data_IF_722280113229
#
_entry.id   IF_722280113229
#
_cell.length_a   1.000
_cell.length_b   1.000
_cell.length_c   1.000
_cell.angle_alpha   90.00
_cell.angle_beta   90.00
_cell.angle_gamma   90.00
#
_symmetry.space_group_name_H-M   'P 1'
#
loop_
_entity.id
_entity.type
_entity.pdbx_description
1 polymer ?
#
# COMPACT_ATOMS: atom_id res chain seq x y z
N UNK A 1 6.87 -15.67 -22.14
CA UNK A 1 5.05 -16.28 -21.68
C UNK A 1 3.64 -15.83 -21.77
N UNK A 2 3.18 -15.81 -22.22
CA UNK A 2 1.44 -15.05 -22.27
C UNK A 2 1.72 -15.69 -20.21
N UNK A 3 1.67 -14.42 -19.39
CA UNK A 3 1.57 -14.63 -17.78
C UNK A 3 0.40 -14.04 -18.12
N UNK A 4 -0.99 -15.34 -18.33
CA UNK A 4 -2.68 -14.79 -18.15
C UNK A 4 -2.48 -14.06 -16.61
N UNK A 5 -2.92 -12.60 -16.64
CA UNK A 5 -4.07 -12.63 -15.79
C UNK A 5 -5.11 -12.95 -15.02
N UNK A 6 -5.30 -13.60 -14.21
CA UNK A 6 -6.72 -13.76 -13.67
C UNK A 6 -7.75 -12.81 -12.05
N UNK A 7 -8.76 -12.06 -12.99
CA UNK A 7 -9.24 -11.72 -11.88
C UNK A 7 -10.32 -12.12 -11.08
N UNK A 8 -10.49 -12.08 -10.07
CA UNK A 8 -11.68 -12.40 -9.38
C UNK A 8 -12.27 -11.18 -8.51
N UNK A 9 -13.63 -11.67 -7.79
CA UNK A 9 -13.84 -11.07 -7.04
C UNK A 9 -14.43 -11.75 -5.73
N UNK A 10 -13.43 -11.10 -4.49
CA UNK A 10 -13.99 -12.41 -3.27
C UNK A 10 -14.72 -11.53 -2.34
N UNK A 11 -16.28 -11.88 -1.86
CA UNK A 11 -16.51 -11.61 -0.76
C UNK A 11 -16.10 -11.54 0.54
N UNK A 12 -16.11 -10.02 1.47
CA UNK A 12 -15.27 -9.85 2.84
C UNK A 12 -16.16 -9.54 3.37
N UNK A 13 -15.65 -8.92 4.92
CA UNK A 13 -16.35 -8.08 5.70
C UNK A 13 -16.09 -6.95 5.53
N UNK A 14 -15.18 -6.19 4.73
CA UNK A 14 -15.43 -4.41 4.16
C UNK A 14 -15.98 -4.41 2.68
N UNK A 15 -16.97 -5.58 2.24
CA UNK A 15 -17.03 -5.63 0.33
C UNK A 15 -16.49 -6.61 -0.20
N UNK A 16 -17.18 -6.63 -1.69
CA UNK A 16 -16.19 -7.75 -2.26
C UNK A 16 -15.51 -7.05 -3.18
N UNK A 17 -13.50 -7.45 -2.52
CA UNK A 17 -12.96 -7.06 -3.24
C UNK A 17 -12.19 -7.83 -4.77
N UNK A 18 -11.93 -7.11 -5.68
CA UNK A 18 -11.25 -7.32 -6.84
C UNK A 18 -10.01 -7.99 -6.62
N UNK A 19 -9.41 -8.78 -7.28
CA UNK A 19 -7.98 -9.76 -7.15
C UNK A 19 -7.51 -9.93 -8.20
N UNK A 20 -6.90 -9.62 -8.42
CA UNK A 20 -5.49 -9.89 -10.00
C UNK A 20 -4.55 -10.65 -9.36
N UNK A 21 -4.30 -11.88 -10.21
CA UNK A 21 -3.47 -13.23 -9.79
C UNK A 21 -3.14 -13.00 -11.52
N UNK A 22 -1.15 -13.07 -10.94
CA UNK A 22 -0.34 -12.71 -12.27
C UNK A 22 1.17 -13.52 -11.96
N UNK A 23 1.62 -14.43 -12.79
CA UNK A 23 3.15 -15.25 -12.35
C UNK A 23 2.13 -16.05 -11.63
N UNK A 24 3.59 -17.32 -10.95
CA UNK A 24 3.67 -18.32 -10.47
C UNK A 24 4.77 -18.44 -9.25
N UNK A 25 4.67 -19.21 -8.52
CA UNK A 25 6.03 -19.63 -7.48
C UNK A 25 4.94 -19.45 -6.07
N UNK A 26 5.98 -18.22 -4.93
CA UNK A 26 5.64 -18.37 -3.93
C UNK A 26 4.67 -17.64 -3.94
N UNK A 27 3.38 -16.89 -2.86
CA UNK A 27 2.28 -15.90 -2.80
C UNK A 27 2.74 -14.41 -2.51
N UNK A 28 2.56 -13.70 -3.38
CA UNK A 28 2.69 -12.41 -2.84
C UNK A 28 1.52 -11.60 -3.05
N UNK A 29 1.33 -10.52 -1.61
CA UNK A 29 -0.01 -9.93 -1.46
C UNK A 29 0.65 -8.42 -1.91
N UNK A 30 -0.02 -7.76 -3.15
CA UNK A 30 0.51 -6.43 -3.40
C UNK A 30 -0.97 -5.54 -2.81
N UNK A 31 -0.88 -4.51 -2.07
CA UNK A 31 -1.74 -3.68 -1.70
C UNK A 31 -1.65 -2.46 -1.51
N UNK A 32 -2.46 -1.46 -2.63
CA UNK A 32 -2.05 -0.55 -3.35
C UNK A 32 -2.07 0.84 -1.56
N UNK A 33 -1.62 2.08 -2.12
CA UNK A 33 -2.00 3.18 -1.28
C UNK A 33 -3.36 3.91 -1.22
N UNK A 34 -3.99 4.54 -0.65
CA UNK A 34 -4.57 5.50 -0.67
C UNK A 34 -5.25 6.44 -2.19
N UNK A 35 -6.07 6.82 -2.52
CA UNK A 35 -6.31 7.36 -3.63
C UNK A 35 -6.36 6.51 -5.50
N UNK A 36 -5.78 5.69 -5.28
CA UNK A 36 -5.10 4.74 -6.48
C UNK A 36 -5.61 2.83 -5.88
N UNK A 37 -5.35 2.51 -7.08
CA UNK A 37 -5.76 1.04 -7.24
C UNK A 37 -4.44 -0.13 -7.43
N UNK A 38 -5.26 -1.16 -7.88
CA UNK A 38 -4.14 -2.19 -7.88
C UNK A 38 -3.22 -2.08 -9.22
N UNK A 39 -3.74 -0.71 -10.30
CA UNK A 39 -3.02 -0.56 -11.39
C UNK A 39 -2.05 -0.01 -11.17
N UNK A 40 -1.17 0.46 -9.96
CA UNK A 40 -0.24 1.07 -9.54
C UNK A 40 0.96 0.39 -9.23
N UNK A 41 0.13 -1.38 -9.45
CA UNK A 41 1.69 -2.22 -9.83
C UNK A 41 2.25 -3.09 -10.66
N UNK A 42 1.30 -2.51 -11.43
CA UNK A 42 1.59 -2.84 -13.27
C UNK A 42 2.67 -2.66 -13.51
N UNK A 43 3.93 -1.54 -13.62
CA UNK A 43 4.44 -1.24 -14.02
C UNK A 43 6.23 -2.05 -13.12
N UNK A 44 5.31 -3.07 -11.82
CA UNK A 44 6.45 -4.08 -11.31
C UNK A 44 6.23 -5.23 -11.68
N UNK A 45 5.18 -5.45 -12.49
CA UNK A 45 4.87 -6.67 -12.93
C UNK A 45 5.66 -7.72 -13.78
N UNK A 46 6.42 -7.05 -14.77
CA UNK A 46 6.99 -7.77 -15.70
C UNK A 46 8.37 -8.11 -15.06
N UNK A 47 8.98 -7.12 -13.29
CA UNK A 47 9.61 -7.61 -13.01
C UNK A 47 9.70 -8.43 -11.60
N UNK A 48 8.23 -8.64 -10.91
CA UNK A 48 8.70 -9.50 -10.12
C UNK A 48 7.73 -11.10 -10.37
N UNK A 49 6.63 -11.04 -11.71
CA UNK A 49 6.21 -12.08 -11.77
C UNK A 49 7.34 -13.04 -12.05
N UNK A 50 8.41 -13.30 -12.65
CA UNK A 50 8.96 -14.16 -12.67
C UNK A 50 9.36 -15.49 -11.54
N UNK A 51 9.33 -13.88 -10.45
CA UNK A 51 9.81 -14.93 -9.30
C UNK A 51 8.78 -14.79 -8.20
N UNK A 52 7.57 -14.64 -8.32
CA UNK A 52 6.35 -14.71 -7.25
C UNK A 52 4.97 -14.90 -8.07
N UNK A 53 3.76 -15.68 -7.71
CA UNK A 53 2.50 -15.48 -7.44
C UNK A 53 2.05 -13.67 -6.99
N UNK A 54 2.08 -12.85 -8.55
CA UNK A 54 1.33 -11.55 -7.29
C UNK A 54 0.08 -11.78 -7.24
N UNK A 55 -0.39 -11.47 -5.89
CA UNK A 55 -2.21 -11.63 -5.85
C UNK A 55 -2.28 -10.09 -5.76
N UNK A 56 -2.38 -8.92 -6.50
CA UNK A 56 -2.54 -7.50 -6.50
C UNK A 56 -4.59 -7.38 -6.00
N UNK A 57 -4.49 -6.66 -4.92
CA UNK A 57 -5.55 -6.72 -3.92
C UNK A 57 -6.19 -5.15 -4.18
N UNK A 58 -7.49 -4.83 -4.69
CA UNK A 58 -8.07 -3.60 -5.02
C UNK A 58 -8.89 -3.38 -3.62
N UNK A 59 -8.35 -2.60 -2.62
CA UNK A 59 -9.18 -2.34 -1.48
C UNK A 59 -10.59 -1.48 -1.48
N UNK A 60 -11.17 -1.55 -0.70
CA UNK A 60 -12.32 -1.23 -0.14
C UNK A 60 -12.69 -0.12 -0.81
N UNK A 61 -13.74 -0.20 -1.76
CA UNK A 61 -13.74 1.40 -2.46
C UNK A 61 -13.02 2.01 -3.25
N UNK A 62 -11.74 1.09 -3.99
CA UNK A 62 -11.11 1.24 -4.69
C UNK A 62 -11.16 0.04 -5.88
N UNK A 63 -10.63 0.79 -7.34
CA UNK A 63 -11.00 0.33 -8.60
C UNK A 63 -11.68 -0.56 -8.64
N UNK A 64 -12.22 -1.88 -8.48
CA UNK A 64 -13.41 -2.36 -9.59
C UNK A 64 -13.53 -3.22 -7.81
N UNK A 65 -13.54 -2.84 -6.64
CA UNK A 65 -13.68 -3.51 -5.55
C UNK A 65 -15.13 -2.41 -5.05
N UNK A 66 -16.39 -3.32 -4.13
CA UNK A 66 -17.22 -2.45 -4.20
C UNK A 66 -16.50 -1.75 -2.96
N UNK A 67 -17.62 -0.46 -2.69
CA UNK A 67 -17.51 -0.03 -1.16
C UNK A 67 -18.55 -0.25 0.19
N UNK A 68 -17.81 -0.38 1.45
CA UNK A 68 -18.53 -0.50 2.31
C UNK A 68 -19.82 0.70 2.82
N UNK A 69 -20.34 0.83 3.32
CA UNK A 69 -21.10 2.11 3.53
C UNK A 69 -21.21 2.51 4.59
N UNK A 70 -20.02 1.66 5.67
CA UNK A 70 -19.37 2.37 6.75
C UNK A 70 -18.16 2.49 7.03
N UNK A 71 -17.34 3.25 7.94
CA UNK A 71 -16.20 3.42 8.13
C UNK A 71 -15.44 1.82 8.55
N UNK A 72 -14.56 1.38 8.31
CA UNK A 72 -13.44 0.22 8.18
C UNK A 72 -12.38 0.49 8.89
N UNK A 73 -11.80 -0.93 9.71
CA UNK A 73 -10.11 -0.37 10.61
C UNK A 73 -9.76 -1.29 9.82
N UNK A 74 -8.24 -1.17 10.33
CA UNK A 74 -6.89 -2.08 9.40
C UNK A 74 -7.03 -3.69 9.74
N UNK A 75 -7.96 -3.71 10.79
CA UNK A 75 -7.89 -4.94 11.06
C UNK A 75 -9.34 -5.96 10.81
N UNK A 76 -10.06 -5.33 10.37
CA UNK A 76 -10.96 -5.75 9.31
C UNK A 76 -10.58 -5.49 7.72
N UNK A 77 -9.53 -4.76 7.32
CA UNK A 77 -8.53 -4.98 5.84
C UNK A 77 -7.63 -6.09 5.97
N UNK A 78 -6.98 -6.42 7.32
CA UNK A 78 -5.80 -7.82 7.48
C UNK A 78 -6.91 -9.26 7.13
N UNK A 79 -8.47 -8.72 7.94
CA UNK A 79 -8.88 -10.07 8.40
C UNK A 79 -9.97 -10.30 6.48
N UNK A 80 -9.79 -9.43 5.84
CA UNK A 80 -10.39 -9.24 4.53
C UNK A 80 -9.11 -10.06 3.30
N UNK A 81 -7.95 -9.18 3.72
CA UNK A 81 -6.68 -10.11 3.16
C UNK A 81 -6.85 -11.60 3.72
N UNK A 82 -6.50 -12.01 4.51
CA UNK A 82 -7.00 -13.25 4.91
C UNK A 82 -7.68 -13.86 4.32
N UNK A 83 -8.90 -13.70 4.11
CA UNK A 83 -10.60 -14.32 3.26
C UNK A 83 -10.24 -14.26 2.27
N UNK A 84 -9.16 -13.04 1.38
CA UNK A 84 -9.03 -13.61 0.08
C UNK A 84 -7.85 -14.38 -0.06
N UNK A 85 -6.70 -14.46 0.66
CA UNK A 85 -5.87 -15.78 0.64
C UNK A 85 -7.10 -17.30 0.52
N UNK A 86 -7.47 -17.56 1.66
CA UNK A 86 -8.37 -18.60 1.44
C UNK A 86 -9.22 -18.97 0.58
N UNK A 87 -9.76 -18.22 0.21
CA UNK A 87 -10.37 -18.20 -1.37
C UNK A 87 -9.49 -18.18 -2.55
N UNK A 88 -8.36 -18.09 -2.45
CA UNK A 88 -7.73 -18.59 -3.62
C UNK A 88 -7.18 -19.71 -3.22
N UNK A 89 -7.11 -20.49 -1.93
CA UNK A 89 -6.51 -21.71 -1.69
C UNK A 89 -4.99 -21.34 -1.08
N UNK A 90 -4.59 -19.86 -1.04
CA UNK A 90 -3.25 -19.64 -0.69
C UNK A 90 -2.86 -20.23 0.84
N UNK A 91 -2.88 -21.69 1.21
CA UNK A 91 -2.08 -21.60 2.64
C UNK A 91 -0.99 -21.70 3.39
N UNK A 92 -0.22 -20.97 2.45
CA UNK A 92 1.36 -20.95 2.76
C UNK A 92 1.12 -19.88 3.13
N UNK A 93 2.35 -19.12 4.33
CA UNK A 93 2.68 -17.58 4.06
C UNK A 93 3.23 -17.13 2.88
N UNK A 94 2.50 -15.64 2.80
CA UNK A 94 2.81 -14.64 1.80
C UNK A 94 4.04 -13.48 2.12
N UNK A 95 5.14 -13.41 0.98
CA UNK A 95 5.32 -12.24 1.15
C UNK A 95 4.45 -11.06 1.14
N UNK A 96 4.56 -10.31 1.49
CA UNK A 96 3.73 -9.10 1.31
C UNK A 96 4.61 -7.38 1.04
N UNK A 97 3.97 -6.94 -0.08
CA UNK A 97 4.05 -5.33 -0.26
C UNK A 97 3.01 -4.48 -0.49
N UNK A 98 3.52 -3.95 0.69
CA UNK A 98 2.39 -2.80 0.61
C UNK A 98 2.44 -1.44 0.43
N UNK A 99 2.02 -0.85 -0.02
CA UNK A 99 2.10 0.96 -0.09
C UNK A 99 1.74 1.76 0.28
N UNK A 100 1.65 2.70 1.49
CA UNK A 100 0.90 3.70 2.25
C UNK A 100 0.36 2.51 3.02
N UNK A 101 -1.43 3.01 2.95
CA UNK A 101 -2.28 1.94 3.57
C UNK A 101 -1.81 0.02 3.22
N UNK A 102 -1.46 -0.12 2.40
CA UNK A 102 -1.34 -1.26 1.92
C UNK A 102 -0.26 -1.81 2.93
N UNK A 103 0.85 -1.16 3.27
CA UNK A 103 1.97 -1.38 3.85
C UNK A 103 1.06 -1.49 5.95
N UNK A 104 0.31 -0.45 6.02
CA UNK A 104 -0.08 -1.08 7.31
C UNK A 104 -1.43 -1.97 7.55
N UNK A 105 -1.88 -2.31 6.54
CA UNK A 105 -2.82 -3.59 6.35
C UNK A 105 -1.96 -4.75 6.97
N UNK A 106 -0.66 -4.98 5.77
CA UNK A 106 0.56 -5.60 5.94
C UNK A 106 1.20 -5.93 7.27
N UNK A 107 1.61 -4.95 7.95
CA UNK A 107 1.97 -4.57 9.41
C UNK A 107 0.76 -5.84 10.33
N UNK A 108 -0.62 -5.27 10.38
CA UNK A 108 -1.28 -5.23 11.04
C UNK A 108 -1.73 -7.18 10.86
N UNK A 109 -1.58 -7.55 9.50
CA UNK A 109 -1.74 -8.87 9.16
C UNK A 109 -0.68 -9.40 10.04
N UNK A 110 0.55 -9.18 9.59
CA UNK A 110 1.58 -9.87 10.32
C UNK A 110 1.71 -9.96 11.52
N UNK A 111 0.78 -8.75 12.38
CA UNK A 111 1.18 -9.01 13.98
C UNK A 111 -0.04 -9.96 14.45
N UNK A 112 -0.77 -9.35 13.97
CA UNK A 112 -2.04 -10.68 14.55
C UNK A 112 -2.40 -12.01 13.90
N UNK A 113 -1.36 -12.22 12.79
CA UNK A 113 -1.31 -13.62 11.98
C UNK A 113 -0.01 -13.69 11.84
N UNK A 114 1.03 -14.03 13.00
CA UNK A 114 2.40 -14.30 12.34
C UNK A 114 3.18 -14.91 11.24
N UNK A 115 2.39 -16.15 11.36
CA UNK A 115 2.27 -17.56 10.55
C UNK A 115 2.17 -16.93 9.05
N UNK A 116 1.37 -15.92 8.70
CA UNK A 116 0.49 -15.48 7.62
C UNK A 116 1.63 -14.87 6.75
N UNK A 117 2.57 -14.19 7.40
CA UNK A 117 3.72 -13.33 6.40
C UNK A 117 5.06 -13.88 6.42
N UNK A 118 5.39 -14.63 5.52
CA UNK A 118 6.99 -14.92 5.39
C UNK A 118 7.99 -13.60 4.99
N UNK A 119 7.57 -12.91 4.93
CA UNK A 119 7.92 -11.22 4.69
C UNK A 119 7.20 -9.98 4.37
N UNK A 120 7.67 -8.56 5.03
CA UNK A 120 7.33 -7.23 4.81
C UNK A 120 7.62 -6.68 4.04
N UNK A 121 7.25 -5.75 2.77
CA UNK A 121 7.92 -4.60 2.46
C UNK A 121 6.44 -4.15 2.24
N UNK A 122 7.06 -2.46 2.99
CA UNK A 122 6.34 -1.76 3.14
C UNK A 122 7.08 0.08 2.24
N UNK A 123 6.31 0.74 1.68
CA UNK A 123 6.48 1.75 0.74
C UNK A 123 5.80 2.80 1.28
N UNK A 124 6.59 3.94 1.85
CA UNK A 124 5.84 5.15 2.02
C UNK A 124 4.95 4.86 3.21
N UNK A 125 5.16 3.99 4.36
CA UNK A 125 4.25 3.55 5.33
C UNK A 125 4.51 4.26 6.70
N UNK A 126 3.04 5.46 6.97
CA UNK A 126 3.80 6.17 8.17
C UNK A 126 2.75 5.35 9.28
N UNK A 127 3.51 4.83 10.95
CA UNK A 127 3.36 4.26 11.52
C UNK A 127 2.18 4.69 12.50
N UNK A 128 2.49 6.19 12.99
CA UNK A 128 1.58 6.63 13.86
C UNK A 128 0.91 7.27 13.55
N UNK A 129 -0.11 7.53 14.34
CA UNK A 129 -1.49 8.21 14.00
C UNK A 129 -1.19 9.96 13.96
N UNK A 130 -2.32 10.20 12.92
CA UNK A 130 -2.10 11.88 12.67
C UNK A 130 -2.13 12.41 14.40
N UNK A 131 -0.88 13.73 14.45
CA UNK A 131 -1.02 14.72 15.22
C UNK A 131 -2.48 15.60 14.77
N UNK A 132 -2.72 16.26 16.19
CA UNK A 132 -3.22 17.12 15.95
C UNK A 132 -3.53 18.18 14.95
N UNK A 133 -2.11 18.81 14.75
CA UNK A 133 -1.84 20.12 13.76
C UNK A 133 -2.21 18.90 12.18
N UNK A 134 -1.45 17.89 12.25
CA UNK A 134 -2.04 17.20 10.57
C UNK A 134 -3.86 17.01 10.45
N UNK A 135 -4.38 16.34 11.52
CA UNK A 135 -5.44 16.37 11.58
C UNK A 135 -6.42 17.76 11.33
N UNK A 136 -6.05 18.79 11.78
CA UNK A 136 -6.29 19.92 11.73
C UNK A 136 -6.57 20.32 10.37
N UNK A 137 -5.76 19.76 9.04
CA UNK A 137 -5.67 20.14 7.80
C UNK A 137 -6.41 19.34 6.92
N UNK A 138 -6.09 17.69 7.69
CA UNK A 138 -6.60 17.39 6.60
C UNK A 138 -8.37 16.63 6.51
N UNK A 139 -9.08 17.40 7.94
CA UNK A 139 -10.19 17.49 8.50
C UNK A 139 -10.81 17.77 6.85
N UNK A 140 -10.63 19.47 7.28
CA UNK A 140 -11.67 20.28 5.93
C UNK A 140 -11.10 19.74 4.59
N UNK A 141 -9.98 18.78 4.51
CA UNK A 141 -10.03 18.47 3.06
C UNK A 141 -10.98 17.18 3.03
N UNK A 142 -11.18 16.03 3.51
CA UNK A 142 -11.97 15.06 3.67
C UNK A 142 -13.55 15.72 3.45
N UNK A 143 -13.81 16.62 3.99
CA UNK A 143 -15.12 17.41 4.18
C UNK A 143 -15.49 18.09 2.91
N UNK A 144 -14.32 18.68 2.21
CA UNK A 144 -14.74 19.10 0.78
C UNK A 144 -14.61 18.32 -0.03
N UNK A 145 -13.83 17.22 0.06
CA UNK A 145 -14.14 16.17 -0.70
C UNK A 145 -15.68 15.23 -0.73
N UNK A 146 -16.06 15.28 0.37
CA UNK A 146 -17.37 14.91 0.96
C UNK A 146 -18.39 15.50 0.24
N UNK A 147 -18.06 16.57 0.12
CA UNK A 147 -19.10 18.06 -0.45
C UNK A 147 -19.47 18.42 -2.19
N UNK A 148 -17.96 18.29 -2.51
CA UNK A 148 -17.70 18.56 -4.13
C UNK A 148 -17.09 17.37 -4.90
N UNK A 149 -16.54 16.11 -3.84
CA UNK A 149 -16.00 15.60 -4.69
C UNK A 149 -14.07 16.07 -5.34
N UNK A 150 -13.17 15.71 -6.10
CA UNK A 150 -12.55 15.62 -6.47
C UNK A 150 -12.09 16.75 -7.43
N UNK A 151 -12.75 17.98 -6.97
CA UNK A 151 -12.31 19.19 -7.63
C UNK A 151 -11.03 19.68 -7.94
N UNK A 152 -10.22 20.57 -9.29
CA UNK A 152 -9.28 20.44 -9.36
C UNK A 152 -8.15 21.19 -8.36
N UNK A 153 -8.51 21.83 -7.54
CA UNK A 153 -7.70 22.30 -6.68
C UNK A 153 -7.15 21.38 -5.62
N UNK A 154 -7.84 20.49 -4.46
CA UNK A 154 -8.10 18.85 -4.22
C UNK A 154 -7.42 17.84 -5.42
N UNK A 155 -7.50 17.84 -5.98
CA UNK A 155 -7.05 17.08 -7.18
C UNK A 155 -5.47 17.18 -7.06
N UNK A 156 -5.24 18.18 -7.48
CA UNK A 156 -3.76 18.82 -7.34
C UNK A 156 -3.25 18.57 -6.48
N UNK A 157 -3.56 18.88 -5.66
CA UNK A 157 -3.14 18.65 -3.75
C UNK A 157 -2.93 17.25 -3.65
N UNK A 158 -3.77 15.96 -3.95
CA UNK A 158 -3.85 14.98 -3.84
C UNK A 158 -1.97 14.19 -4.61
N UNK A 159 -2.58 15.03 -5.92
CA UNK A 159 -1.23 14.09 -6.84
C UNK A 159 0.19 14.82 -6.17
N UNK A 160 0.01 16.61 -5.86
CA UNK A 160 1.29 16.76 -5.83
C UNK A 160 2.20 15.90 -4.45
N UNK A 161 1.14 14.86 -3.43
CA UNK A 161 1.77 14.58 -2.56
C UNK A 161 1.59 12.83 -2.62
N UNK A 162 1.01 12.17 -3.86
CA UNK A 162 1.39 10.87 -4.26
C UNK A 162 2.46 11.24 -5.44
N UNK A 163 2.82 11.93 -5.99
CA UNK A 163 3.55 12.16 -7.08
C UNK A 163 4.95 12.88 -7.05
N UNK A 164 4.83 13.74 -6.48
CA UNK A 164 5.64 14.82 -6.19
C UNK A 164 5.06 15.77 -7.46
N UNK A 165 5.97 16.98 -7.80
CA UNK A 165 5.37 18.49 -8.25
C UNK A 165 6.44 18.05 -9.56
N UNK A 166 7.41 17.49 -9.55
CA UNK A 166 8.22 17.00 -11.10
C UNK A 166 7.42 16.25 -12.52
N UNK A 167 6.95 15.15 -11.52
CA UNK A 167 6.05 13.90 -12.51
C UNK A 167 5.00 14.17 -13.45
N UNK A 168 4.33 15.49 -12.86
CA UNK A 168 3.66 15.69 -14.56
C UNK A 168 4.32 16.57 -15.64
N UNK A 169 5.60 16.99 -15.54
CA UNK A 169 6.95 17.13 -16.61
C UNK A 169 7.39 16.15 -17.35
N UNK A 170 8.14 15.47 -16.26
CA UNK A 170 8.57 13.86 -16.62
C UNK A 170 8.10 12.96 -17.33
N UNK A 171 6.76 12.58 -16.54
CA UNK A 171 6.04 11.38 -16.81
C UNK A 171 4.81 11.64 -17.02
N UNK A 172 4.16 12.58 -17.64
CA UNK A 172 2.63 13.32 -18.31
C UNK A 172 2.02 12.29 -18.12
N UNK A 173 1.76 11.16 -18.81
CA UNK A 173 1.08 10.00 -18.82
C UNK A 173 0.73 9.40 -17.66
N UNK A 174 1.83 8.48 -16.92
CA UNK A 174 1.46 8.31 -15.39
C UNK A 174 0.89 8.89 -14.72
N UNK A 175 1.09 10.50 -14.73
CA UNK A 175 0.56 11.60 -13.89
C UNK A 175 -0.83 11.66 -14.04
N UNK A 176 -1.47 11.64 -15.69
CA UNK A 176 -2.99 11.91 -15.94
C UNK A 176 -3.29 10.24 -15.82
N UNK A 177 -2.79 9.18 -15.66
CA UNK A 177 -3.53 7.38 -15.45
C UNK A 177 -3.91 8.15 -13.98
N UNK A 178 -3.10 7.89 -12.69
CA UNK A 178 -2.97 8.28 -11.57
C UNK A 178 -4.22 9.36 -11.22
N UNK A 179 -3.92 10.61 -12.27
CA UNK A 179 -5.01 11.62 -11.73
C UNK A 179 -6.56 11.09 -12.02
N UNK A 180 -6.75 10.47 -13.10
CA UNK A 180 -8.04 10.05 -13.66
C UNK A 180 -8.63 8.69 -12.74
N UNK A 181 -7.28 7.86 -11.99
CA UNK A 181 -8.01 6.60 -11.05
C UNK A 181 -8.64 7.47 -9.92
N UNK A 182 -8.27 8.49 -9.29
CA UNK A 182 -8.63 9.54 -8.01
C UNK A 182 -9.99 9.88 -8.60
N UNK A 183 -9.88 10.87 -9.49
CA UNK A 183 -11.15 11.13 -10.51
C UNK A 183 -12.55 10.81 -10.53
N UNK A 184 -11.92 9.61 -10.89
CA UNK A 184 -12.93 8.65 -11.39
C UNK A 184 -13.45 7.76 -9.95
N UNK A 185 -12.76 7.28 -9.49
CA UNK A 185 -13.36 6.41 -8.11
C UNK A 185 -14.79 6.63 -7.46
N UNK A 186 -15.43 5.72 -7.37
CA UNK A 186 -16.85 5.93 -6.13
C UNK A 186 -16.65 7.19 -4.78
N UNK A 187 -17.17 7.84 -5.63
CA UNK A 187 -17.16 9.12 -4.28
C UNK A 187 -17.57 9.05 -2.97
N UNK A 188 -18.71 8.38 -2.79
CA UNK A 188 -18.62 7.79 -1.23
C UNK A 188 -17.64 6.81 -0.70
N UNK A 189 -17.73 5.54 -1.70
CA UNK A 189 -16.56 4.86 -0.92
C UNK A 189 -14.91 4.98 -1.02
N UNK A 190 -14.61 6.30 -1.65
CA UNK A 190 -13.28 6.79 -1.53
C UNK A 190 -13.77 7.73 -0.17
N UNK A 191 -14.55 8.55 0.39
CA UNK A 191 -14.64 9.33 1.24
C UNK A 191 -14.83 8.48 2.40
N UNK A 192 -15.84 7.10 2.60
CA UNK A 192 -15.34 6.57 3.17
C UNK A 192 -14.10 5.76 4.18
N UNK A 193 -13.25 5.78 2.42
CA UNK A 193 -11.47 5.25 2.92
C UNK A 193 -11.01 5.90 3.52
N UNK A 194 -10.78 7.42 3.33
CA UNK A 194 -10.26 8.78 3.78
C UNK A 194 -10.77 9.30 5.16
N UNK A 195 -11.96 8.73 5.40
CA UNK A 195 -12.39 8.50 7.08
C UNK A 195 -11.90 7.81 7.87
N UNK A 196 -11.68 6.60 7.32
CA UNK A 196 -10.69 4.83 7.58
C UNK A 196 -9.62 5.09 7.79
N UNK A 197 -8.82 5.63 6.78
CA UNK A 197 -7.40 5.46 6.69
C UNK A 197 -6.69 6.83 7.08
N UNK A 198 -7.56 7.57 6.90
CA UNK A 198 -6.62 8.93 7.42
C UNK A 198 -6.91 9.57 8.96
N UNK A 199 -8.46 9.72 9.04
CA UNK A 199 -8.97 10.32 10.33
C UNK A 199 -8.90 9.17 11.33
N UNK A 200 -9.21 8.41 11.18
CA UNK A 200 -9.59 7.00 12.59
C UNK A 200 -8.60 6.05 12.83
N UNK A 201 -7.60 6.23 11.59
CA UNK A 201 -6.32 4.85 11.98
C UNK A 201 -6.13 5.33 13.40
N UNK A 202 -5.50 4.55 14.14
CA UNK A 202 -4.97 4.19 15.23
C UNK A 202 -3.01 4.20 14.77
N UNK A 203 -2.85 4.55 15.72
CA UNK A 203 -1.22 4.13 15.53
C UNK A 203 -1.15 2.80 15.65
N UNK A 204 -0.05 2.19 14.57
CA UNK A 204 0.65 0.67 14.71
C UNK A 204 1.59 0.33 16.15
N UNK A 205 1.99 1.62 16.43
CA UNK A 205 3.30 1.41 17.66
C UNK A 205 3.36 0.25 18.38
N UNK A 206 1.88 0.02 19.60
CA UNK A 206 1.74 -0.97 20.04
C UNK A 206 1.55 -2.55 19.37
N UNK A 207 1.50 -2.43 18.20
CA UNK A 207 1.63 -3.97 17.27
C UNK A 207 3.01 -4.03 16.70
N UNK A 208 4.00 -3.44 16.27
CA UNK A 208 4.95 -3.45 15.90
C UNK A 208 6.39 -4.05 16.49
N UNK A 209 6.83 -4.38 17.89
CA UNK A 209 7.27 -5.72 18.50
C UNK A 209 6.50 -6.99 17.95
N UNK A 210 5.22 -6.91 18.09
CA UNK A 210 4.56 -8.49 17.37
C UNK A 210 5.22 -8.66 16.50
N UNK A 211 5.99 -8.26 15.71
CA UNK A 211 5.86 -8.48 13.77
C UNK A 211 7.17 -9.47 14.20
N UNK A 212 7.01 -10.85 13.25
CA UNK A 212 8.18 -11.58 13.96
C UNK A 212 8.68 -11.72 12.39
N UNK A 213 7.81 -11.42 11.50
CA UNK A 213 8.35 -11.58 9.96
C UNK A 213 9.59 -10.31 9.76
N UNK A 214 10.43 -10.60 9.26
CA UNK A 214 11.04 -9.80 8.40
C UNK A 214 10.58 -8.75 7.49
N UNK A 215 10.58 -7.47 8.35
CA UNK A 215 10.03 -6.24 7.73
C UNK A 215 10.80 -5.76 7.10
N UNK A 216 10.90 -4.64 5.88
CA UNK A 216 11.79 -3.76 5.12
C UNK A 216 11.15 -2.71 4.90
N UNK A 217 11.54 -1.41 5.46
CA UNK A 217 10.59 -0.23 5.20
C UNK A 217 11.34 0.51 4.41
N UNK A 218 10.46 0.60 3.05
CA UNK A 218 11.09 1.71 2.05
C UNK A 218 10.62 2.85 1.75
N UNK A 219 11.46 4.02 2.38
CA UNK A 219 11.19 5.47 1.91
C UNK A 219 11.19 6.14 1.13
N UNK A 220 10.22 6.47 0.23
CA UNK A 220 10.56 7.60 -1.18
C UNK A 220 11.43 8.58 -0.51
N UNK A 221 12.74 9.14 -1.31
CA UNK A 221 13.73 10.04 -1.09
C UNK A 221 12.81 11.58 -0.31
N UNK A 222 11.96 11.85 -1.08
CA UNK A 222 11.02 13.39 -0.81
C UNK A 222 10.24 12.60 -0.67
N UNK A 223 9.45 11.65 -0.01
CA UNK A 223 8.16 11.94 0.78
C UNK A 223 7.59 12.30 1.57
N UNK A 224 6.73 13.14 1.78
CA UNK A 224 5.93 14.50 2.88
C UNK A 224 5.78 13.36 3.89
N UNK A 225 5.17 12.55 3.48
CA UNK A 225 4.19 11.29 4.41
C UNK A 225 5.26 10.77 5.62
N UNK A 226 6.02 10.38 5.52
CA UNK A 226 7.49 9.86 6.80
C UNK A 226 8.33 10.23 6.03
N UNK A 227 9.34 10.54 6.98
CA UNK A 227 10.66 10.59 6.94
C UNK A 227 11.23 8.79 7.16
N UNK A 228 12.51 9.01 6.72
CA UNK A 228 13.67 7.76 6.83
C UNK A 228 13.45 7.70 8.07
N UNK A 229 14.21 8.68 9.13
CA UNK A 229 14.02 8.62 10.55
C UNK A 229 12.80 8.00 11.00
N UNK A 230 11.76 8.88 11.05
CA UNK A 230 10.34 7.69 11.15
C UNK A 230 10.42 6.50 11.24
N UNK A 231 10.88 5.67 9.51
CA UNK A 231 10.99 4.70 9.90
C UNK A 231 11.97 3.96 10.55
N UNK A 232 12.94 4.23 10.09
CA UNK A 232 14.16 3.41 11.71
C UNK A 232 13.81 3.96 12.95
N UNK A 233 13.35 4.68 13.57
CA UNK A 233 12.39 4.79 14.55
C UNK A 233 11.17 3.48 14.96
N UNK A 234 10.48 3.33 13.65
CA UNK A 234 9.31 2.13 13.77
C UNK A 234 10.64 0.86 13.54
N UNK A 235 11.30 0.53 12.96
CA UNK A 235 11.63 -0.69 12.50
C UNK A 235 12.58 -0.91 13.95
N UNK A 236 13.58 0.01 14.59
CA UNK A 236 14.14 -0.49 15.76
C UNK A 236 12.97 -0.76 16.61
N UNK A 237 11.69 -1.08 16.78
CA UNK A 237 11.07 -1.51 17.90
C UNK A 237 10.94 -2.73 17.01
N UNK A 238 10.40 -3.69 15.97
CA UNK A 238 10.22 -4.27 15.24
C UNK A 238 11.59 -5.43 15.73
N UNK A 239 11.52 -7.30 16.04
CA UNK A 239 12.54 -7.93 16.43
C UNK A 239 13.37 -8.16 14.54
N UNK A 240 13.06 -7.84 13.52
CA UNK A 240 13.69 -8.18 12.36
C UNK A 240 13.41 -7.02 11.20
N UNK A 241 13.95 -6.45 11.71
CA UNK A 241 13.03 -4.95 11.13
C UNK A 241 14.34 -3.68 10.22
N UNK A 242 14.47 -3.31 9.68
CA UNK A 242 15.42 -1.93 8.74
C UNK A 242 14.68 -1.08 7.87
N UNK A 243 14.82 -0.26 7.68
CA UNK A 243 14.30 1.07 7.05
C UNK A 243 15.25 1.64 6.03
N UNK A 244 15.50 1.55 4.63
CA UNK A 244 16.15 1.68 3.31
C UNK A 244 15.11 3.11 3.10
N UNK A 245 15.97 4.01 1.67
CA UNK A 245 15.43 4.89 0.75
C UNK A 245 15.17 4.30 -0.72
N UNK A 246 14.72 4.71 -1.43
CA UNK A 246 14.48 4.65 -3.06
C UNK A 246 14.26 6.06 -3.35
N UNK A 247 15.12 6.25 -4.41
CA UNK A 247 14.73 7.58 -5.38
C UNK A 247 12.82 7.37 -6.00
N UNK A 248 12.41 8.74 -5.58
CA UNK A 248 10.89 9.02 -5.29
C UNK A 248 10.70 10.28 -5.13
N UNK A 249 10.27 11.44 -5.90
CA UNK A 249 9.72 12.79 -5.41
C UNK A 249 8.72 12.51 -4.69
N UNK A 250 7.63 11.72 -4.30
CA UNK A 250 6.36 11.75 -4.05
C UNK A 250 6.46 10.20 -3.69
N UNK A 251 4.97 10.34 -3.04
CA UNK A 251 4.52 8.54 -1.81
C UNK A 251 4.42 7.33 -2.71
N UNK A 252 4.12 7.61 -4.05
CA UNK A 252 3.99 6.34 -4.70
C UNK A 252 4.48 6.67 -5.65
N UNK A 253 5.92 7.26 -6.07
CA UNK A 253 6.67 8.09 -7.20
C UNK A 253 7.72 6.22 -7.64
N UNK A 254 8.32 5.75 -6.35
CA UNK A 254 8.83 4.80 -6.58
C UNK A 254 8.40 3.53 -7.51
N UNK A 255 7.23 3.39 -7.51
CA UNK A 255 6.59 2.22 -8.29
C UNK A 255 5.98 2.95 -9.59
N UNK A 256 5.96 4.26 -10.23
CA UNK A 256 5.28 4.70 -11.42
C UNK A 256 6.86 5.29 -12.32
N UNK A 257 7.59 5.67 -11.36
CA UNK A 257 9.04 6.12 -11.90
C UNK A 257 10.07 5.50 -11.91
N UNK A 258 10.33 5.04 -11.22
CA UNK A 258 11.09 3.88 -10.48
C UNK A 258 11.64 2.87 -10.38
N UNK A 259 10.56 1.83 -11.05
CA UNK A 259 10.08 0.34 -11.23
C UNK A 259 11.17 -0.79 -11.03
N UNK A 260 12.48 -0.27 -11.72
CA UNK A 260 13.39 -0.99 -11.92
C UNK A 260 14.07 -1.39 -10.22
N UNK A 261 14.26 0.21 -9.62
CA UNK A 261 15.31 0.14 -8.69
C UNK A 261 14.09 -0.37 -7.51
N UNK A 262 13.11 -0.12 -7.40
CA UNK A 262 12.37 -0.67 -6.48
C UNK A 262 11.76 -2.17 -6.44
N UNK A 263 12.14 -3.13 -7.51
CA UNK A 263 11.74 -4.08 -8.04
C UNK A 263 13.34 -4.86 -7.66
N UNK A 264 14.56 -4.30 -7.98
CA UNK A 264 15.49 -4.83 -7.39
C UNK A 264 15.77 -4.95 -6.19
N UNK A 265 15.39 -3.87 -5.33
CA UNK A 265 15.38 -3.77 -3.91
C UNK A 265 14.70 -4.70 -3.36
N UNK A 266 13.21 -4.63 -3.76
CA UNK A 266 12.45 -6.18 -3.17
C UNK A 266 13.19 -7.36 -3.58
N UNK A 267 13.14 -7.57 -4.68
CA UNK A 267 13.70 -8.88 -5.13
C UNK A 267 15.29 -9.23 -4.33
N UNK A 268 15.74 -8.30 -4.11
CA UNK A 268 17.29 -8.65 -3.20
C UNK A 268 16.49 -8.77 -1.87
N UNK A 269 15.88 -8.28 -0.96
CA UNK A 269 15.57 -8.41 0.06
C UNK A 269 14.48 -10.13 0.13
N UNK A 270 13.99 -9.93 -1.22
CA UNK A 270 13.26 -11.79 -1.05
C UNK A 270 13.97 -13.42 -0.76
N UNK A 271 15.70 -12.83 -1.43
CA UNK A 271 16.44 -14.14 -1.72
C UNK A 271 16.62 -14.62 -0.59
N UNK A 272 17.34 -13.45 0.50
CA UNK A 272 17.23 -13.85 2.13
C UNK A 272 17.33 -12.59 3.15
N UNK A 273 15.86 -12.69 3.30
CA UNK A 273 15.45 -11.16 3.84
C UNK A 273 16.13 -10.92 5.41
N UNK A 274 16.62 -12.11 5.82
CA UNK A 274 17.39 -11.97 7.16
C UNK A 274 18.92 -11.24 7.52
N UNK A 275 19.69 -11.66 6.25
CA UNK A 275 20.60 -11.24 6.04
C UNK A 275 20.84 -9.86 5.25
N UNK A 276 19.71 -9.50 4.38
CA UNK A 276 19.86 -8.50 3.98
C UNK A 276 19.44 -7.16 4.48
N UNK A 277 18.52 -7.61 5.63
CA UNK A 277 18.20 -6.59 7.35
C UNK A 277 19.39 -6.26 7.41
N UNK A 278 20.36 -6.97 7.78
CA UNK A 278 21.57 -6.91 8.55
C UNK A 278 22.70 -6.41 7.50
N UNK A 279 22.53 -5.85 6.08
CA UNK A 279 23.30 -4.88 5.84
C UNK A 279 23.15 -3.69 5.75
N UNK A 280 21.69 -3.28 6.09
CA UNK A 280 21.41 -2.00 6.42
C UNK A 280 21.50 -1.22 7.58
#
# INVERSE_FOLDING_TARGET
>A
MDTKSVSRTIPTSVGNLAVHVIGSGPPTVLWHSLFVDSTTWIPLHDRLAPHRQMISVDGPGHGASTAVRRRFTMDECAEAATAVLDALGVTEPVDWVGNAWGGHVGLVTAAHDPDRCRSVVTIGTPTQALTPRERATIVPMVWAYRIAGPIPPLTTAVMNVLLGKELSRTHPQQFEAVSRTFRQAPRRGMHQAMQSIMLHRRGLEPLLPRIAAPTLMVVPHADTMISVEQARAAAATMPHAAATTVEGDGHITPLIANPAALAHLITAFWRDPVGYLATL
#
